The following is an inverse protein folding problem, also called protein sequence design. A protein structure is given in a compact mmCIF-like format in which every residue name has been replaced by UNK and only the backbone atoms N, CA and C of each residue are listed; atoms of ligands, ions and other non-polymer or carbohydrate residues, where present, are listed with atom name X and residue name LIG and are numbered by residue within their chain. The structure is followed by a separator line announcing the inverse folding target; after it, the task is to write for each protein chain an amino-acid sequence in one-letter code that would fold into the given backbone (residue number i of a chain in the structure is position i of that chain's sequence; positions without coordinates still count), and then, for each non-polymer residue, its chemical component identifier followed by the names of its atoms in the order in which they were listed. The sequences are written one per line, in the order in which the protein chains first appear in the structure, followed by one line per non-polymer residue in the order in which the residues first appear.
data_IF_439298916609
#
_entry.id   IF_439298916609
#
_cell.length_a   1.000
_cell.length_b   1.000
_cell.length_c   1.000
_cell.angle_alpha   90.00
_cell.angle_beta   90.00
_cell.angle_gamma   90.00
#
_symmetry.space_group_name_H-M   'P 1'
#
loop_
_entity.id
_entity.type
_entity.pdbx_description
1 polymer ?
#
# COMPACT_ATOMS: atom_id res chain seq x y z
N UNK A 1 -0.13 -6.43 -28.06
CA UNK A 1 -0.33 -7.30 -26.55
C UNK A 1 0.48 -7.28 -25.92
N UNK A 2 2.09 -6.59 -25.91
CA UNK A 2 2.85 -5.86 -24.91
C UNK A 2 1.91 -4.81 -24.66
N UNK A 3 1.87 -3.95 -25.10
CA UNK A 3 1.37 -2.58 -25.03
C UNK A 3 0.18 -2.59 -24.18
N UNK A 4 -0.57 -3.51 -24.36
CA UNK A 4 -1.87 -3.71 -23.53
C UNK A 4 -2.08 -3.81 -22.23
N UNK A 5 -0.89 -5.03 -22.16
CA UNK A 5 -0.14 -5.67 -20.90
C UNK A 5 0.16 -4.25 -20.09
N UNK A 6 0.76 -3.59 -20.41
CA UNK A 6 1.39 -2.29 -20.21
C UNK A 6 0.25 -1.25 -19.50
N UNK A 7 -0.42 -1.03 -20.18
CA UNK A 7 -1.49 -0.60 -20.35
C UNK A 7 -2.24 -0.46 -19.00
N UNK A 8 -2.69 -1.75 -19.23
CA UNK A 8 -3.62 -2.08 -18.02
C UNK A 8 -3.27 -2.52 -16.40
N UNK A 9 -1.51 -2.83 -17.21
CA UNK A 9 -0.60 -2.47 -15.05
C UNK A 9 -0.88 -1.02 -14.85
N UNK A 10 -0.36 -0.19 -15.75
CA UNK A 10 -0.43 1.18 -15.63
C UNK A 10 -2.12 1.80 -14.84
N UNK A 11 -2.94 1.71 -15.45
CA UNK A 11 -4.48 1.42 -15.07
C UNK A 11 -4.18 0.70 -13.81
N UNK A 12 -4.56 -0.13 -13.32
CA UNK A 12 -3.90 -0.95 -12.45
C UNK A 12 -3.32 -0.31 -10.99
N UNK A 13 -2.12 0.02 -11.16
CA UNK A 13 -1.07 0.73 -10.42
C UNK A 13 -1.41 1.95 -10.11
N UNK A 14 -1.84 2.71 -11.08
CA UNK A 14 -2.27 4.35 -10.95
C UNK A 14 -3.17 4.10 -9.82
N UNK A 15 -4.33 3.45 -9.52
CA UNK A 15 -5.44 3.07 -8.42
C UNK A 15 -4.85 2.69 -6.86
N UNK A 16 -3.32 1.72 -6.87
CA UNK A 16 -3.11 1.43 -5.81
C UNK A 16 -2.14 2.07 -5.27
N UNK A 17 -1.44 3.14 -6.12
CA UNK A 17 -0.65 4.28 -5.88
C UNK A 17 -1.32 5.11 -5.09
N UNK A 18 -2.91 5.24 -5.38
CA UNK A 18 -3.39 6.55 -5.30
C UNK A 18 -4.17 5.81 -3.59
N UNK A 19 -4.04 4.95 -3.44
CA UNK A 19 -4.44 3.93 -2.29
C UNK A 19 -3.13 4.54 -1.34
N UNK A 20 -1.62 4.28 -1.69
CA UNK A 20 -0.91 4.37 -1.11
C UNK A 20 -0.37 5.75 -0.53
N UNK A 21 -0.81 7.27 -1.54
CA UNK A 21 -0.49 8.43 -0.88
C UNK A 21 -1.73 8.73 -0.05
N UNK A 22 -3.09 8.29 -0.61
CA UNK A 22 -4.06 8.32 0.53
C UNK A 22 -3.65 7.92 2.01
N UNK A 23 -3.31 6.89 2.26
CA UNK A 23 -2.75 6.30 3.22
C UNK A 23 -1.89 7.45 4.29
N UNK A 24 -0.94 7.72 3.42
CA UNK A 24 0.38 8.55 3.88
C UNK A 24 -0.23 10.16 4.22
N UNK A 25 -1.06 11.02 3.03
CA UNK A 25 -1.44 11.84 3.44
C UNK A 25 -2.50 12.01 4.72
N UNK A 26 -3.40 10.65 4.89
CA UNK A 26 -4.33 10.81 6.09
C UNK A 26 -3.50 10.83 7.47
N UNK A 27 -2.17 10.06 7.66
CA UNK A 27 -1.46 9.88 8.32
C UNK A 27 -0.83 11.30 9.13
N UNK A 28 -0.49 11.96 7.56
CA UNK A 28 0.27 13.37 7.77
C UNK A 28 -1.23 14.30 9.05
N UNK A 29 -2.09 14.08 8.24
CA UNK A 29 -3.44 15.07 8.75
C UNK A 29 -4.09 14.76 10.18
N UNK A 30 -3.58 13.28 10.82
CA UNK A 30 -3.92 12.78 11.95
C UNK A 30 -5.24 11.82 11.63
N UNK A 31 -5.56 12.00 10.23
CA UNK A 31 -7.06 11.04 9.95
C UNK A 31 -6.97 9.71 10.17
N UNK A 32 -6.74 9.58 11.41
CA UNK A 32 -6.23 7.87 11.65
C UNK A 32 -7.66 6.96 10.65
N UNK A 33 -8.69 7.18 11.04
CA UNK A 33 -9.93 6.62 10.22
C UNK A 33 -9.86 6.69 8.67
N UNK A 34 -9.32 7.66 7.82
CA UNK A 34 -8.55 7.72 6.87
C UNK A 34 -7.95 6.80 6.31
N UNK A 35 -6.96 6.43 7.32
CA UNK A 35 -5.94 6.36 6.58
C UNK A 35 -6.00 4.48 6.79
N UNK A 36 -6.90 3.94 7.81
CA UNK A 36 -7.18 2.48 8.21
C UNK A 36 -7.63 2.17 7.57
N UNK A 37 -8.92 2.97 6.50
CA UNK A 37 -9.52 2.44 5.32
C UNK A 37 -9.04 2.28 3.83
N UNK A 38 -7.49 2.29 3.89
CA UNK A 38 -6.83 1.64 2.88
C UNK A 38 -6.13 0.65 3.36
N UNK A 39 -6.38 0.24 4.32
CA UNK A 39 -5.84 -1.18 4.52
C UNK A 39 -6.78 -2.05 4.00
N UNK A 40 -6.06 -3.13 3.64
CA UNK A 40 -6.67 -4.57 3.24
C UNK A 40 -7.46 -5.26 5.12
N UNK A 41 -8.27 -5.61 4.74
CA UNK A 41 -8.92 -6.94 5.80
C UNK A 41 -8.32 -7.46 6.40
N UNK A 42 -7.27 -8.21 5.67
CA UNK A 42 -6.13 -8.98 6.65
C UNK A 42 -5.22 -8.28 7.49
N UNK A 43 -4.66 -7.03 7.02
CA UNK A 43 -3.95 -6.24 7.39
C UNK A 43 -4.78 -5.38 8.62
N UNK A 44 -5.87 -4.97 8.79
CA UNK A 44 -7.09 -4.83 9.70
C UNK A 44 -6.76 -5.88 10.90
N UNK A 45 -7.23 -7.22 10.49
CA UNK A 45 -7.18 -8.61 11.26
C UNK A 45 -6.27 -8.66 12.29
N UNK A 46 -4.93 -8.36 11.02
CA UNK A 46 -3.43 -8.75 11.79
C UNK A 46 -3.51 -7.70 13.18
N UNK A 47 -3.67 -6.57 12.84
CA UNK A 47 -3.65 -5.66 13.91
C UNK A 47 -4.55 -5.87 15.32
N UNK A 48 -5.82 -6.79 14.36
CA UNK A 48 -6.85 -7.19 15.49
C UNK A 48 -8.22 -5.71 15.58
N UNK A 49 -7.45 -4.83 16.19
CA UNK A 49 -9.06 -3.71 16.39
C UNK A 49 -8.44 -2.04 15.79
N UNK A 50 -8.81 -1.27 15.25
CA UNK A 50 -8.68 0.00 15.02
C UNK A 50 -7.82 0.73 15.94
N UNK A 51 -8.29 0.51 16.91
CA UNK A 51 -7.62 1.25 18.33
C UNK A 51 -6.59 0.70 18.62
N UNK A 52 -6.02 -0.75 18.42
CA UNK A 52 -4.87 -1.18 18.39
C UNK A 52 -3.89 -0.83 16.92
N UNK A 53 -4.40 -0.99 16.21
CA UNK A 53 -3.60 -0.32 15.14
C UNK A 53 -3.41 1.37 15.12
N UNK A 54 -4.01 2.09 15.80
CA UNK A 54 -4.15 3.75 16.16
C UNK A 54 -2.93 3.22 16.80
N UNK A 55 -2.80 3.29 17.96
CA UNK A 55 -2.16 2.76 19.02
C UNK A 55 -0.42 2.73 18.31
N UNK A 56 -0.33 1.79 17.44
CA UNK A 56 0.77 1.37 16.89
C UNK A 56 1.39 2.60 15.67
N UNK A 57 0.63 2.82 15.06
CA UNK A 57 1.00 4.39 14.11
C UNK A 57 1.24 5.45 14.87
N UNK A 58 0.63 5.92 15.64
CA UNK A 58 0.85 6.88 16.12
C UNK A 58 1.73 7.19 17.20
N UNK A 59 2.78 6.11 17.37
CA UNK A 59 3.79 6.48 17.96
C UNK A 59 5.26 6.63 16.58
N UNK A 60 5.04 6.56 15.79
CA UNK A 60 5.51 6.87 14.40
C UNK A 60 5.61 8.10 14.14
N UNK A 61 6.43 8.41 13.41
CA UNK A 61 6.86 9.75 12.95
C UNK A 61 5.91 9.33 11.23
N UNK A 62 5.09 10.71 11.01
CA UNK A 62 4.46 10.71 9.34
C UNK A 62 5.17 11.60 8.66
N UNK A 63 6.56 11.48 7.91
CA UNK A 63 6.80 12.40 7.51
C UNK A 63 6.17 12.34 6.05
N UNK A 64 6.63 13.85 5.35
CA UNK A 64 5.65 13.47 3.76
C UNK A 64 6.23 12.71 3.28
N UNK A 65 5.57 12.26 2.28
CA UNK A 65 6.22 10.95 1.30
C UNK A 65 6.53 12.20 -0.35
N UNK A 66 7.80 11.87 -0.61
CA UNK A 66 8.91 12.07 -1.95
C UNK A 66 8.19 11.50 -2.76
N UNK A 67 8.86 10.89 -2.82
CA UNK A 67 8.16 9.59 -4.20
C UNK A 67 7.70 8.17 -3.85
N UNK A 68 6.54 7.87 -4.55
CA UNK A 68 6.19 6.49 -4.84
C UNK A 68 6.30 5.83 -5.96
N UNK A 69 7.29 5.09 -6.09
CA UNK A 69 7.52 4.47 -6.93
C UNK A 69 7.88 2.72 -7.34
N UNK A 70 6.86 2.05 -8.00
CA UNK A 70 6.44 1.30 -8.97
C UNK A 70 7.39 0.03 -8.63
N UNK A 71 7.38 -1.06 -7.82
CA UNK A 71 8.82 -2.18 -7.45
C UNK A 71 8.49 -3.62 -8.15
N UNK A 72 7.06 -3.99 -8.31
CA UNK A 72 6.82 -5.08 -8.77
C UNK A 72 5.06 -5.00 -8.98
N UNK A 73 4.72 -6.01 -9.82
CA UNK A 73 3.22 -6.34 -10.35
C UNK A 73 3.51 -7.68 -10.34
N UNK A 74 2.49 -8.59 -9.86
CA UNK A 74 2.65 -9.68 -9.70
C UNK A 74 0.87 -10.00 -9.98
N UNK A 75 0.32 -11.32 -10.91
CA UNK A 75 -0.58 -11.47 -10.45
C UNK A 75 -1.22 -13.58 -10.14
N UNK A 76 -1.87 -13.94 -9.34
CA UNK A 76 -1.93 -15.03 -8.91
C UNK A 76 -3.21 -15.67 -9.63
N UNK A 77 -3.39 -17.02 -10.16
CA UNK A 77 -4.69 -17.14 -10.22
C UNK A 77 -4.90 -18.78 -9.49
N UNK A 78 -5.90 -18.51 -8.88
CA UNK A 78 -6.61 -20.11 -8.58
C UNK A 78 -7.84 -20.32 -9.24
N UNK A 79 -8.41 -21.39 -9.57
CA UNK A 79 -9.23 -21.88 -9.91
C UNK A 79 -10.19 -21.08 -10.53
N UNK A 80 -10.63 -20.37 -9.51
CA UNK A 80 -12.09 -19.55 -9.55
C UNK A 80 -11.46 -18.11 -9.47
N UNK A 81 -10.25 -17.84 -8.85
CA UNK A 81 -10.16 -16.35 -8.43
C UNK A 81 -8.65 -16.09 -9.06
N UNK A 82 -8.71 -14.67 -9.36
CA UNK A 82 -7.52 -14.25 -9.58
C UNK A 82 -7.28 -13.00 -8.74
N UNK A 83 -5.84 -13.14 -8.14
CA UNK A 83 -5.32 -12.12 -7.27
C UNK A 83 -4.44 -11.55 -7.54
N UNK A 84 -4.33 -9.87 -7.96
CA UNK A 84 -3.12 -9.26 -8.40
C UNK A 84 -2.68 -8.41 -7.17
N UNK A 85 -1.54 -8.54 -7.35
CA UNK A 85 -0.28 -7.78 -6.40
C UNK A 85 0.62 -7.03 -6.88
N UNK A 86 0.54 -5.74 -6.04
CA UNK A 86 1.69 -4.47 -6.33
C UNK A 86 2.37 -4.19 -5.59
N UNK A 87 3.73 -4.05 -5.30
CA UNK A 87 4.60 -3.15 -4.34
C UNK A 87 5.18 -1.84 -4.62
N UNK A 88 5.34 -0.83 -3.85
CA UNK A 88 5.55 0.40 -4.18
C UNK A 88 6.69 0.91 -3.19
N UNK A 89 8.06 1.27 -3.80
CA UNK A 89 8.84 1.85 -2.79
C UNK A 89 8.90 2.96 -2.38
N UNK A 90 8.10 3.57 -1.13
CA UNK A 90 8.08 5.00 -1.02
C UNK A 90 9.33 5.77 0.00
N UNK A 91 9.46 6.93 -0.65
CA UNK A 91 10.47 7.57 -0.27
C UNK A 91 10.06 8.80 0.93
N UNK A 92 10.61 9.40 1.34
CA UNK A 92 10.17 10.17 2.55
C UNK A 92 11.19 11.68 2.50
N UNK A 93 10.61 13.06 2.37
CA UNK A 93 10.79 14.55 2.53
C UNK A 93 12.03 14.32 3.83
N UNK A 94 12.13 13.47 4.77
CA UNK A 94 13.21 13.66 5.78
C UNK A 94 13.94 12.70 6.05
N UNK A 95 14.52 12.24 4.80
CA UNK A 95 15.62 11.28 4.72
C UNK A 95 15.35 9.69 5.38
N UNK A 96 14.04 9.78 6.44
CA UNK A 96 13.61 8.18 6.16
C UNK A 96 14.34 7.40 5.99
N UNK A 97 14.25 6.00 6.58
CA UNK A 97 14.93 5.00 5.67
C UNK A 97 13.13 4.52 4.65
N UNK A 98 13.66 4.53 2.99
CA UNK A 98 12.43 3.80 2.79
C UNK A 98 11.86 2.72 2.81
N UNK A 99 10.57 2.35 2.50
CA UNK A 99 9.52 1.36 2.87
C UNK A 99 8.83 0.88 1.76
N UNK A 100 8.97 -0.19 1.57
CA UNK A 100 8.06 -1.36 0.80
C UNK A 100 6.28 -1.33 1.33
N UNK A 101 5.53 -0.72 0.31
CA UNK A 101 4.22 -0.80 0.68
C UNK A 101 3.47 -1.70 -0.41
N UNK A 102 3.05 -3.20 -0.09
CA UNK A 102 2.32 -4.39 -0.79
C UNK A 102 0.89 -4.14 -0.50
N UNK A 103 0.38 -4.24 -1.89
CA UNK A 103 -0.87 -4.17 -1.82
C UNK A 103 -1.25 -5.02 -2.63
N UNK A 104 -2.71 -6.21 -2.39
CA UNK A 104 -3.82 -6.56 -3.29
C UNK A 104 -4.77 -6.58 -3.60
N UNK A 105 -5.54 -7.34 -4.64
CA UNK A 105 -6.81 -7.26 -5.00
C UNK A 105 -7.40 -8.72 -4.85
N UNK A 106 -8.49 -8.94 -4.35
CA UNK A 106 -8.98 -9.91 -4.62
C UNK A 106 -10.49 -9.62 -6.23
N UNK A 107 -10.67 -8.85 -6.81
CA UNK A 107 -11.73 -8.12 -6.88
C UNK A 107 -12.61 -6.91 -6.39
N UNK A 108 -12.03 -7.07 -5.58
CA UNK A 108 -12.82 -5.77 -4.62
C UNK A 108 -12.32 -4.44 -4.50
N UNK A 109 -11.60 -4.19 -5.16
CA UNK A 109 -10.26 -2.84 -5.10
C UNK A 109 -9.20 -3.76 -4.08
N UNK A 110 -8.27 -2.57 -4.42
CA UNK A 110 -6.64 -2.65 -3.93
C UNK A 110 -6.57 -1.99 -2.12
N UNK A 111 -6.03 -2.97 -1.62
CA UNK A 111 -5.94 -3.11 0.08
C UNK A 111 -4.56 -3.15 0.48
N UNK A 112 -3.83 -2.02 1.41
CA UNK A 112 -2.76 -2.47 1.68
C UNK A 112 -2.48 -4.08 2.70
N UNK A 113 -1.40 -4.63 2.52
CA UNK A 113 -1.43 -6.02 2.97
C UNK A 113 -0.38 -5.56 3.91
N UNK A 114 0.94 -4.40 4.13
CA UNK A 114 2.08 -5.03 4.23
C UNK A 114 2.90 -3.27 3.86
N UNK A 115 3.07 -3.39 5.43
CA UNK A 115 4.12 -2.03 4.88
C UNK A 115 5.69 -2.73 5.78
N UNK A 116 6.89 -2.73 5.05
CA UNK A 116 7.92 -3.63 5.27
C UNK A 116 9.41 -2.24 5.22
N UNK A 117 10.32 -2.72 5.74
CA UNK A 117 11.71 -2.08 5.66
C UNK A 117 11.65 -2.35 4.17
N UNK A 118 12.85 -1.63 3.31
CA UNK A 118 13.08 -1.99 2.08
C UNK A 118 14.36 -1.97 2.19
N UNK A 119 14.74 -3.92 2.18
CA UNK A 119 16.21 -4.73 2.70
C UNK A 119 17.04 -4.11 1.08
N UNK A 120 18.08 -3.58 1.66
CA UNK A 120 19.41 -3.16 0.62
C UNK A 120 20.21 -4.53 0.75
N UNK A 121 20.48 -4.90 -0.02
CA UNK A 121 21.97 -5.58 -0.13
C UNK A 121 22.99 -5.16 0.11
#
# INVERSE_FOLDING_TARGET
KKANRLLESETATTEARSIVRTYYENLGKEDYHGAYRQLSVREMERYGTFELWQQAVAKAQHPKVEMIQLDYVSQDKDDDYTFNYTGFKVTFENGQEPVLVRLYDAGKGWGIVSIEDVEED
#
